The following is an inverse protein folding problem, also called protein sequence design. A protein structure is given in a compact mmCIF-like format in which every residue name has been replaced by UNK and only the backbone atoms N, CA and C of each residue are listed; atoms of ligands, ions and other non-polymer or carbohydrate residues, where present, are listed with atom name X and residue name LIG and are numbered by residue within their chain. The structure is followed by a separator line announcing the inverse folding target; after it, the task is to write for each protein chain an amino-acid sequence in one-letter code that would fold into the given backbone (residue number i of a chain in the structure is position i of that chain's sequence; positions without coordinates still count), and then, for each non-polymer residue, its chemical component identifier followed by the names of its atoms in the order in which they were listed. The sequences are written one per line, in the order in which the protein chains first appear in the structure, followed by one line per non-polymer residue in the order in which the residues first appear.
data_IF_694898844432
#
_entry.id   IF_694898844432
#
_cell.length_a   1.000
_cell.length_b   1.000
_cell.length_c   1.000
_cell.angle_alpha   90.00
_cell.angle_beta   90.00
_cell.angle_gamma   90.00
#
_symmetry.space_group_name_H-M   'P 1'
#
loop_
_entity.id
_entity.type
_entity.pdbx_description
1 polymer ?
#
# COMPACT_ATOMS: atom_id res chain seq x y z
N UNK A 1 6.73 20.87 -33.55
CA UNK A 1 6.31 21.05 -32.48
C UNK A 1 5.24 19.07 -33.34
N UNK A 2 5.49 18.59 -31.72
CA UNK A 2 6.10 18.34 -30.58
C UNK A 2 6.82 16.99 -30.18
N UNK A 3 7.78 17.05 -30.01
CA UNK A 3 8.61 15.80 -29.07
C UNK A 3 8.61 15.84 -27.41
N UNK A 4 8.16 17.58 -27.18
CA UNK A 4 8.21 17.82 -25.39
C UNK A 4 7.39 17.11 -24.61
N UNK A 5 5.98 17.19 -25.70
CA UNK A 5 4.42 17.10 -25.00
C UNK A 5 4.53 15.11 -25.09
N UNK A 6 4.82 14.62 -25.95
CA UNK A 6 4.91 13.50 -25.96
C UNK A 6 5.69 12.60 -24.44
N UNK A 7 7.01 13.04 -24.35
CA UNK A 7 7.60 12.58 -22.77
C UNK A 7 6.78 12.58 -21.61
N UNK A 8 6.00 13.84 -21.35
CA UNK A 8 5.34 13.73 -20.23
C UNK A 8 4.32 13.12 -20.26
N UNK A 9 3.44 12.58 -21.17
CA UNK A 9 2.51 11.38 -21.02
C UNK A 9 2.71 10.12 -20.63
N UNK A 10 3.89 9.71 -20.99
CA UNK A 10 4.62 8.52 -20.99
C UNK A 10 4.81 8.54 -19.11
N UNK A 11 5.66 9.45 -19.31
CA UNK A 11 6.18 9.82 -17.79
C UNK A 11 5.11 9.26 -16.63
N UNK A 12 4.09 9.99 -16.92
CA UNK A 12 2.71 10.16 -15.81
C UNK A 12 2.03 8.62 -16.17
N UNK A 13 2.20 8.13 -17.15
CA UNK A 13 1.65 6.43 -17.37
C UNK A 13 2.16 5.72 -16.82
N UNK A 14 3.81 5.62 -16.49
CA UNK A 14 4.25 4.84 -16.45
C UNK A 14 4.45 5.07 -14.53
N UNK A 15 4.73 6.56 -14.35
CA UNK A 15 4.57 6.85 -12.55
C UNK A 15 3.29 6.15 -12.21
N UNK A 16 1.97 6.06 -12.80
CA UNK A 16 1.06 5.64 -12.62
C UNK A 16 1.17 3.79 -12.48
N UNK A 17 1.87 3.44 -13.37
CA UNK A 17 1.56 1.62 -13.76
C UNK A 17 2.87 1.43 -12.51
N UNK A 18 4.31 1.63 -11.97
CA UNK A 18 4.87 2.05 -11.00
C UNK A 18 3.93 1.70 -9.58
N UNK A 19 3.07 2.92 -9.30
CA UNK A 19 2.36 2.99 -8.37
C UNK A 19 1.17 1.49 -8.08
N UNK A 20 1.03 1.78 -8.95
CA UNK A 20 0.28 0.83 -9.13
C UNK A 20 0.91 -0.75 -8.43
N UNK A 21 2.17 -1.02 -8.80
CA UNK A 21 2.60 -2.31 -9.55
C UNK A 21 2.17 -3.04 -10.42
N UNK A 22 1.69 -2.06 -11.83
CA UNK A 22 0.53 -3.36 -12.53
C UNK A 22 0.92 -2.24 -13.77
N UNK A 23 1.44 -2.48 -14.70
CA UNK A 23 1.97 -2.51 -15.99
C UNK A 23 0.98 -2.45 -17.57
N UNK A 24 -0.08 -3.45 -16.97
CA UNK A 24 -1.04 -3.99 -18.15
C UNK A 24 -1.78 -3.06 -18.78
N UNK A 25 -1.87 -1.67 -18.13
CA UNK A 25 -2.74 -0.59 -18.84
C UNK A 25 -1.56 0.20 -19.57
N UNK A 26 -0.09 0.32 -19.60
CA UNK A 26 0.65 0.86 -20.03
C UNK A 26 0.23 1.24 -21.99
N UNK A 27 0.07 -0.61 -22.70
CA UNK A 27 -0.14 -0.50 -23.57
C UNK A 27 -1.72 0.22 -24.30
N UNK A 28 -1.78 0.40 -23.26
CA UNK A 28 -3.06 1.13 -23.54
C UNK A 28 -4.61 0.03 -24.02
N UNK A 29 -4.64 -1.03 -23.62
CA UNK A 29 -5.35 -1.92 -24.02
C UNK A 29 -6.14 -2.90 -22.82
N UNK A 30 -7.15 -2.36 -22.98
CA UNK A 30 -8.20 -3.24 -21.44
C UNK A 30 -9.10 -4.06 -22.48
N UNK A 31 -9.74 -5.02 -21.38
CA UNK A 31 -11.06 -6.26 -22.22
C UNK A 31 -11.61 -5.65 -21.70
N UNK A 32 -12.91 -5.93 -22.19
CA UNK A 32 -14.28 -5.47 -22.12
C UNK A 32 -14.95 -6.10 -20.70
N UNK A 33 -15.55 -6.27 -20.01
CA UNK A 33 -16.22 -7.56 -19.56
C UNK A 33 -17.37 -8.28 -20.02
N UNK A 34 -17.94 -7.52 -20.37
CA UNK A 34 -19.19 -8.15 -21.14
C UNK A 34 -18.82 -9.07 -22.73
N UNK A 35 -17.72 -8.98 -23.15
CA UNK A 35 -17.24 -10.20 -24.26
C UNK A 35 -15.73 -10.31 -23.82
N UNK A 36 -14.71 -9.76 -22.89
CA UNK A 36 -13.45 -10.16 -22.83
C UNK A 36 -12.78 -9.81 -23.88
N UNK A 37 -12.92 -9.27 -24.70
CA UNK A 37 -12.70 -8.47 -25.94
C UNK A 37 -11.49 -7.37 -25.32
N UNK A 38 -10.18 -7.73 -25.95
CA UNK A 38 -9.32 -6.47 -25.74
C UNK A 38 -9.24 -5.76 -26.58
N UNK A 39 -9.56 -4.41 -26.19
CA UNK A 39 -9.49 -2.89 -26.69
C UNK A 39 -8.55 -1.91 -26.73
N UNK A 40 -7.91 -0.92 -27.35
CA UNK A 40 -6.94 -0.17 -27.70
C UNK A 40 -7.44 0.95 -27.28
N UNK A 41 -7.22 2.09 -26.48
CA UNK A 41 -8.05 3.16 -25.85
C UNK A 41 -8.54 4.08 -27.32
N UNK A 42 -7.68 4.06 -27.90
CA UNK A 42 -7.96 5.15 -29.60
C UNK A 42 -9.31 4.06 -30.03
N UNK A 43 -9.89 3.49 -29.69
CA UNK A 43 -11.09 2.53 -30.46
C UNK A 43 -12.71 2.48 -29.16
N UNK A 44 -12.18 2.48 -28.14
CA UNK A 44 -12.68 2.38 -26.95
C UNK A 44 -13.38 3.34 -26.86
N UNK A 45 -15.16 3.45 -26.61
CA UNK A 45 -16.05 4.48 -26.09
C UNK A 45 -16.19 4.16 -24.59
N UNK A 46 -16.88 5.08 -23.88
CA UNK A 46 -17.70 5.05 -22.66
C UNK A 46 -18.63 3.97 -22.91
N UNK A 47 -19.52 3.71 -24.05
CA UNK A 47 -20.30 2.85 -24.61
C UNK A 47 -19.89 1.61 -24.47
N UNK A 48 -18.88 1.37 -24.39
CA UNK A 48 -17.35 -0.05 -24.21
C UNK A 48 -17.32 -0.67 -22.27
N UNK A 49 -18.04 0.24 -21.69
CA UNK A 49 -17.96 0.22 -20.44
C UNK A 49 -18.97 -1.34 -19.96
N UNK A 50 -18.64 -1.81 -18.94
CA UNK A 50 -17.44 -1.73 -18.15
C UNK A 50 -15.92 -2.51 -18.18
N UNK A 51 -15.32 -1.70 -18.02
CA UNK A 51 -13.58 -2.70 -18.75
C UNK A 51 -13.13 -3.45 -17.25
N UNK A 52 -11.60 -4.55 -17.59
CA UNK A 52 -11.07 -4.61 -16.61
C UNK A 52 -9.65 -4.67 -17.27
N UNK A 53 -8.55 -4.20 -16.06
CA UNK A 53 -7.46 -5.09 -16.60
C UNK A 53 -7.01 -6.00 -17.13
N UNK A 54 -6.41 -6.79 -18.02
CA UNK A 54 -6.35 -8.42 -18.33
C UNK A 54 -5.15 -8.62 -17.68
N UNK A 55 -4.19 -7.75 -16.95
CA UNK A 55 -3.02 -8.27 -15.92
C UNK A 55 -3.29 -8.43 -14.81
N UNK A 56 -4.20 -7.31 -14.08
CA UNK A 56 -4.16 -7.49 -12.81
C UNK A 56 -6.07 -7.25 -12.25
N UNK A 57 -6.55 -7.81 -13.12
CA UNK A 57 -8.16 -8.00 -13.13
C UNK A 57 -9.07 -7.24 -12.75
N UNK A 58 -8.47 -5.82 -11.94
CA UNK A 58 -8.94 -4.88 -11.36
C UNK A 58 -9.85 -3.98 -12.81
N UNK A 59 -10.88 -3.48 -12.00
CA UNK A 59 -11.79 -2.39 -12.99
C UNK A 59 -11.23 -0.94 -13.41
N UNK A 60 -11.26 -1.56 -15.13
CA UNK A 60 -10.62 0.13 -15.79
C UNK A 60 -11.65 0.80 -15.92
N UNK A 61 -11.46 2.05 -16.33
CA UNK A 61 -12.19 2.65 -17.26
C UNK A 61 -11.49 3.65 -18.19
N UNK A 62 -12.12 3.86 -19.26
CA UNK A 62 -11.36 4.82 -20.43
C UNK A 62 -11.49 6.23 -20.48
N UNK A 63 -10.33 6.84 -20.41
CA UNK A 63 -9.94 8.45 -19.92
C UNK A 63 -9.86 8.92 -21.62
N UNK A 64 -10.86 9.66 -22.30
CA UNK A 64 -10.88 10.38 -22.96
C UNK A 64 -10.57 11.74 -22.75
N UNK A 65 -9.25 11.94 -23.69
CA UNK A 65 -8.20 12.93 -23.43
C UNK A 65 -8.45 14.06 -24.25
N UNK A 66 -8.36 15.17 -24.18
CA UNK A 66 -8.42 16.65 -24.97
C UNK A 66 -6.95 16.91 -25.72
N UNK A 67 -6.01 16.89 -24.39
CA UNK A 67 -4.71 17.11 -24.81
C UNK A 67 -3.57 15.76 -24.85
N UNK A 68 -4.20 14.74 -24.63
CA UNK A 68 -3.76 13.69 -23.88
C UNK A 68 -3.76 12.31 -24.52
N UNK A 69 -2.97 11.51 -24.97
CA UNK A 69 -3.46 10.74 -25.58
C UNK A 69 -4.62 9.87 -24.34
N UNK A 70 -5.96 9.06 -25.45
CA UNK A 70 -6.56 8.34 -24.66
C UNK A 70 -6.06 7.03 -24.19
N UNK A 71 -6.32 6.66 -22.68
CA UNK A 71 -5.96 5.55 -22.08
C UNK A 71 -6.59 5.03 -20.90
N UNK A 72 -6.49 3.34 -20.82
CA UNK A 72 -7.13 3.12 -19.48
C UNK A 72 -6.43 3.41 -18.26
N UNK A 73 -7.24 3.85 -16.78
CA UNK A 73 -6.57 4.25 -15.83
C UNK A 73 -7.95 3.13 -14.73
N UNK A 74 -7.06 2.58 -13.93
CA UNK A 74 -7.52 1.63 -12.70
C UNK A 74 -8.69 2.58 -11.59
N UNK A 75 -9.39 1.87 -11.74
CA UNK A 75 -10.86 2.78 -11.30
C UNK A 75 -10.98 2.29 -9.62
N UNK A 76 -10.20 1.27 -8.97
CA UNK A 76 -10.05 0.71 -7.73
C UNK A 76 -9.93 1.87 -6.66
N UNK A 77 -10.84 1.66 -5.84
CA UNK A 77 -10.97 3.37 -4.23
C UNK A 77 -9.36 2.77 -3.63
N UNK A 78 -9.26 3.95 -3.31
CA UNK A 78 -7.82 4.12 -2.53
C UNK A 78 -7.90 3.83 -1.39
N UNK A 79 -6.80 3.67 -0.41
CA UNK A 79 -7.40 4.54 0.98
C UNK A 79 -7.63 6.05 1.45
N UNK A 80 -8.92 6.00 2.20
CA UNK A 80 -8.71 7.65 2.21
C UNK A 80 -7.41 8.45 2.87
N UNK A 81 -6.60 8.91 2.52
CA UNK A 81 -5.31 9.51 2.75
C UNK A 81 -5.26 11.08 2.27
N UNK A 82 -4.86 11.93 3.45
CA UNK A 82 -4.26 13.08 2.54
C UNK A 82 -4.34 13.46 1.45
N UNK A 83 -4.61 14.42 0.47
CA UNK A 83 -4.01 14.68 -0.79
C UNK A 83 -2.86 16.26 -0.65
N UNK A 84 -3.15 16.82 0.65
CA UNK A 84 -2.59 18.21 1.01
C UNK A 84 -1.37 18.20 1.51
N UNK A 85 -0.18 19.16 1.70
CA UNK A 85 0.35 19.15 2.53
C UNK A 85 0.22 19.53 4.14
N UNK A 86 0.19 19.12 4.87
CA UNK A 86 0.14 19.86 6.19
C UNK A 86 -1.52 19.95 6.71
N UNK A 87 -2.27 18.79 6.46
CA UNK A 87 -3.62 19.52 7.53
C UNK A 87 -3.97 18.86 8.69
N UNK A 88 -4.87 19.69 8.95
CA UNK A 88 -5.36 19.65 10.73
C UNK A 88 -5.39 18.28 10.96
N UNK A 89 -5.58 17.07 9.94
CA UNK A 89 -5.60 15.80 10.64
C UNK A 89 -4.25 15.08 10.54
N UNK A 90 -3.39 15.56 10.57
CA UNK A 90 -1.80 15.25 10.48
C UNK A 90 -1.43 15.55 11.91
N UNK A 91 -1.89 17.42 11.76
CA UNK A 91 -1.08 17.74 12.84
C UNK A 91 -2.14 17.39 14.41
N UNK A 92 -3.30 16.76 14.34
CA UNK A 92 -4.06 16.27 15.61
C UNK A 92 -3.74 15.07 16.05
N UNK A 93 -3.29 14.15 14.59
CA UNK A 93 -2.84 12.71 14.88
C UNK A 93 -1.44 13.15 15.67
N UNK A 94 -0.18 13.83 14.92
CA UNK A 94 1.02 14.14 15.79
C UNK A 94 0.53 14.65 17.33
N UNK A 95 -0.23 15.64 17.66
CA UNK A 95 -0.65 15.97 19.04
C UNK A 95 -1.48 15.11 19.81
N UNK A 96 -2.24 14.54 19.51
CA UNK A 96 -2.80 13.45 20.06
C UNK A 96 -1.72 12.21 20.59
N UNK A 97 -0.91 11.80 19.94
CA UNK A 97 -0.16 10.77 20.28
C UNK A 97 0.87 11.17 21.05
N UNK A 98 1.21 12.67 20.69
CA UNK A 98 2.38 13.26 22.24
C UNK A 98 1.48 13.13 23.25
N UNK A 99 0.88 13.96 23.55
CA UNK A 99 0.07 14.23 24.56
C UNK A 99 -0.41 12.85 25.44
N UNK A 100 -0.86 11.69 24.80
CA UNK A 100 -0.84 10.30 25.03
C UNK A 100 0.60 9.64 25.95
N UNK A 101 1.68 9.65 25.06
CA UNK A 101 3.30 9.23 25.30
C UNK A 101 3.66 10.15 26.53
N UNK A 102 3.57 11.70 26.74
CA UNK A 102 3.83 12.38 27.68
C UNK A 102 3.17 12.33 29.05
N UNK A 103 1.78 11.88 28.84
CA UNK A 103 0.94 11.48 30.27
C UNK A 103 1.18 9.82 30.48
N UNK A 104 1.46 8.80 29.34
CA UNK A 104 2.05 7.49 30.13
C UNK A 104 3.87 6.99 30.43
N UNK A 105 4.62 8.24 29.84
CA UNK A 105 6.00 8.21 29.87
C UNK A 105 6.65 9.52 29.69
N UNK A 106 6.16 10.18 31.20
CA UNK A 106 7.04 11.80 31.81
C UNK A 106 8.23 11.83 31.34
N UNK A 107 9.31 10.63 31.53
CA UNK A 107 10.49 10.63 31.53
C UNK A 107 11.10 10.17 30.52
N UNK A 108 10.08 10.55 29.50
CA UNK A 108 10.39 10.02 27.57
C UNK A 108 10.96 11.14 26.84
N UNK A 109 11.09 12.40 27.38
CA UNK A 109 11.50 13.45 26.92
C UNK A 109 10.73 12.99 25.13
N UNK A 110 9.76 13.28 25.16
CA UNK A 110 8.91 13.06 24.03
C UNK A 110 8.22 14.85 23.32
N UNK A 111 8.50 14.76 22.45
CA UNK A 111 8.87 16.05 21.22
C UNK A 111 8.32 15.76 19.54
N UNK A 112 7.72 17.13 19.42
CA UNK A 112 7.06 16.55 17.78
C UNK A 112 8.19 17.49 17.53
N UNK A 113 8.71 16.95 16.29
CA UNK A 113 9.92 17.56 14.84
C UNK A 113 10.98 18.03 15.81
N UNK A 114 11.54 17.04 16.67
CA UNK A 114 12.99 17.09 17.05
C UNK A 114 13.87 17.24 15.94
N UNK A 115 14.89 18.01 15.77
CA UNK A 115 16.05 17.88 14.89
C UNK A 115 17.14 17.00 15.23
N UNK A 116 17.06 15.99 15.24
CA UNK A 116 18.39 15.19 14.64
C UNK A 116 19.51 15.70 14.00
N UNK A 117 20.41 16.41 14.58
CA UNK A 117 21.44 16.69 13.79
C UNK A 117 22.66 15.80 13.26
N UNK A 118 23.04 16.35 12.10
CA UNK A 118 23.98 15.51 11.79
C UNK A 118 25.42 15.31 12.19
N UNK A 119 26.04 14.10 11.78
CA UNK A 119 27.60 13.99 12.71
C UNK A 119 28.11 13.15 12.06
N UNK A 120 29.00 13.86 11.81
CA UNK A 120 30.27 13.17 10.48
C UNK A 120 31.17 12.57 11.31
N UNK A 121 31.48 12.08 12.61
CA UNK A 121 32.16 10.78 13.27
C UNK A 121 31.33 9.66 13.14
N UNK A 122 30.01 9.77 13.57
CA UNK A 122 29.05 8.38 13.46
C UNK A 122 28.38 8.67 11.98
N UNK A 123 28.95 9.09 11.40
CA UNK A 123 27.79 9.08 9.76
C UNK A 123 26.75 9.13 9.62
N UNK A 124 26.01 10.21 11.22
CA UNK A 124 24.33 10.55 10.93
C UNK A 124 24.35 11.66 9.59
N UNK A 125 23.11 11.60 9.27
CA UNK A 125 22.58 12.33 8.38
C UNK A 125 21.43 13.24 9.38
N UNK A 126 21.03 14.94 9.30
CA UNK A 126 20.35 15.08 9.62
C UNK A 126 18.96 14.81 9.24
N UNK A 127 18.32 14.64 10.33
CA UNK A 127 16.56 13.95 9.96
C UNK A 127 15.84 14.69 11.38
N UNK A 128 14.66 14.61 10.83
CA UNK A 128 13.80 15.49 12.10
C UNK A 128 12.74 14.74 11.71
N UNK A 129 11.96 13.47 12.52
CA UNK A 129 11.23 13.03 12.72
C UNK A 129 10.08 13.55 13.18
N UNK A 130 8.52 12.75 13.16
CA UNK A 130 7.12 13.54 13.66
C UNK A 130 7.11 13.51 14.94
N UNK A 131 7.68 12.43 15.68
CA UNK A 131 7.27 12.34 17.02
C UNK A 131 8.65 11.37 17.13
N UNK A 132 9.41 11.89 18.39
CA UNK A 132 10.56 11.23 18.71
C UNK A 132 10.21 11.50 20.47
N UNK A 133 11.00 10.47 21.12
CA UNK A 133 10.93 10.06 22.67
C UNK A 133 11.79 8.74 23.12
N UNK A 134 11.09 8.24 24.40
CA UNK A 134 11.91 6.95 24.90
C UNK A 134 11.04 6.59 25.86
N UNK A 135 10.51 4.78 25.52
CA UNK A 135 10.13 4.22 26.57
C UNK A 135 10.83 3.32 26.93
N UNK A 136 11.20 3.18 28.28
CA UNK A 136 11.58 2.47 28.86
C UNK A 136 13.25 2.91 28.53
N UNK A 137 13.68 3.70 28.58
CA UNK A 137 15.23 4.03 27.91
C UNK A 137 15.83 4.02 26.69
N UNK A 138 14.61 3.07 26.02
CA UNK A 138 14.55 2.64 24.46
C UNK A 138 14.13 4.12 23.55
N UNK A 139 15.30 4.66 22.55
CA UNK A 139 14.41 5.48 21.72
C UNK A 139 13.70 5.02 20.90
N UNK A 140 12.24 5.78 20.88
CA UNK A 140 11.16 5.48 19.45
C UNK A 140 11.47 6.67 19.15
N UNK A 141 11.20 6.11 17.64
CA UNK A 141 11.04 7.38 16.25
C UNK A 141 9.40 6.85 15.81
N UNK A 142 8.53 8.27 15.83
CA UNK A 142 7.31 7.57 15.48
C UNK A 142 6.86 8.22 13.88
N UNK A 143 6.61 8.07 12.81
CA UNK A 143 6.35 8.58 11.38
C UNK A 143 5.01 8.70 10.88
N UNK A 144 4.69 10.02 11.14
CA UNK A 144 3.39 10.19 10.69
C UNK A 144 3.06 10.36 8.82
N UNK A 145 2.50 9.49 8.43
CA UNK A 145 2.66 9.75 7.04
C UNK A 145 1.41 10.00 6.38
N UNK A 146 1.39 11.60 5.88
CA UNK A 146 -0.05 12.05 5.27
C UNK A 146 -0.24 11.91 4.01
N UNK A 147 0.68 11.30 3.16
CA UNK A 147 0.30 11.62 1.82
C UNK A 147 1.84 10.48 0.74
N UNK A 148 1.42 10.25 -0.13
CA UNK A 148 2.48 9.18 -0.91
C UNK A 148 3.61 10.02 -0.81
N UNK A 149 4.50 8.73 0.01
CA UNK A 149 5.84 8.95 0.03
C UNK A 149 6.92 7.80 -1.06
N UNK A 150 8.03 8.11 -1.39
CA UNK A 150 8.77 7.38 -2.24
C UNK A 150 9.30 6.29 -1.07
N UNK A 151 9.33 5.19 -1.12
CA UNK A 151 9.94 3.89 -1.00
C UNK A 151 11.82 3.96 -0.19
N UNK A 152 12.45 4.77 -1.39
CA UNK A 152 13.64 5.39 -1.32
C UNK A 152 13.90 6.07 -0.14
N UNK A 153 12.71 7.40 0.12
CA UNK A 153 12.94 8.26 1.41
C UNK A 153 12.86 7.43 2.48
N UNK A 154 11.45 6.73 2.53
CA UNK A 154 11.54 5.81 3.66
C UNK A 154 12.36 4.65 4.31
N UNK A 155 13.09 3.92 3.18
CA UNK A 155 14.37 3.40 3.48
C UNK A 155 15.60 4.22 4.04
N UNK A 156 15.42 5.62 3.66
CA UNK A 156 16.81 6.16 4.33
C UNK A 156 16.15 6.77 5.33
N UNK A 157 15.31 7.06 5.77
CA UNK A 157 14.46 7.20 7.20
C UNK A 157 15.12 6.12 8.12
N UNK A 158 14.57 4.95 7.76
CA UNK A 158 14.54 3.81 8.30
C UNK A 158 16.21 3.18 8.81
N UNK A 159 16.69 3.36 7.75
CA UNK A 159 18.69 3.47 8.06
C UNK A 159 19.05 4.10 8.82
N UNK A 160 18.61 5.27 8.62
CA UNK A 160 19.44 6.66 9.73
C UNK A 160 18.98 6.56 10.90
N UNK A 161 17.81 6.04 11.25
CA UNK A 161 17.13 5.68 12.65
C UNK A 161 17.55 4.36 13.33
N UNK A 162 17.62 3.65 12.69
CA UNK A 162 18.79 2.37 12.93
C UNK A 162 19.74 2.65 13.04
N UNK A 163 20.66 3.27 13.00
CA UNK A 163 22.71 3.76 12.80
C UNK A 163 22.26 4.41 14.16
N UNK A 164 21.34 5.12 14.80
CA UNK A 164 20.96 5.79 15.95
C UNK A 164 20.42 5.44 16.72
N UNK A 165 20.23 3.66 16.63
CA UNK A 165 19.74 3.08 17.90
C UNK A 165 18.32 3.16 17.50
N UNK A 166 17.25 3.78 17.32
CA UNK A 166 16.30 4.39 17.04
C UNK A 166 15.00 3.27 16.58
N UNK A 167 14.20 2.88 17.38
CA UNK A 167 12.97 1.93 16.96
C UNK A 167 11.57 2.68 16.07
N UNK A 168 11.61 2.81 15.17
CA UNK A 168 10.59 2.81 14.04
C UNK A 168 9.42 2.28 13.89
N UNK A 169 8.06 3.31 14.48
CA UNK A 169 6.79 3.08 13.85
C UNK A 169 5.79 4.17 12.88
N UNK A 170 5.61 3.29 11.80
CA UNK A 170 5.28 4.49 10.56
C UNK A 170 3.62 4.52 10.92
N UNK A 171 2.92 5.31 10.90
CA UNK A 171 1.70 5.30 11.24
C UNK A 171 1.18 6.00 10.13
N UNK A 172 0.00 5.70 9.67
CA UNK A 172 -0.93 6.66 8.39
C UNK A 172 -2.33 7.04 9.02
N UNK A 173 -2.67 8.22 9.00
CA UNK A 173 -3.89 9.00 9.56
C UNK A 173 -4.90 8.99 8.81
N UNK A 174 -6.18 8.34 8.88
CA UNK A 174 -6.83 8.30 8.36
C UNK A 174 -8.34 9.27 8.55
N UNK A 175 -9.26 9.87 7.27
CA UNK A 175 -10.09 10.74 7.48
C UNK A 175 -11.35 10.00 8.04
N UNK A 176 -11.15 8.61 7.57
CA UNK A 176 -12.16 7.73 7.98
C UNK A 176 -11.82 6.02 8.21
N UNK A 177 -12.36 5.23 8.55
CA UNK A 177 -11.74 4.11 8.15
C UNK A 177 -12.00 2.98 6.96
N UNK A 178 -11.04 2.35 6.68
CA UNK A 178 -11.14 1.87 5.28
C UNK A 178 -12.34 1.07 5.68
N UNK A 179 -12.90 0.74 6.27
CA UNK A 179 -14.48 -0.21 6.08
C UNK A 179 -14.03 -1.52 5.83
N UNK A 180 -14.97 -2.60 5.14
CA UNK A 180 -14.48 -3.74 4.44
C UNK A 180 -14.42 -3.99 3.39
N UNK A 181 -14.88 -2.97 2.81
CA UNK A 181 -14.56 -3.10 0.27
C UNK A 181 -13.13 -3.28 0.80
N UNK A 182 -13.04 -3.72 -0.40
CA UNK A 182 -11.92 -4.03 -1.22
C UNK A 182 -11.38 -2.70 -1.77
N UNK A 183 -10.27 -2.57 -1.52
CA UNK A 183 -9.32 -1.30 -2.03
C UNK A 183 -8.03 -1.49 -2.32
N UNK A 184 -7.27 -0.56 -3.16
CA UNK A 184 -6.00 -0.43 -3.85
C UNK A 184 -5.22 0.09 -2.98
N UNK A 185 -4.20 -0.71 -1.97
CA UNK A 185 -3.33 -0.03 -1.53
C UNK A 185 -2.49 0.82 -2.08
N UNK A 186 -1.74 2.00 -1.66
CA UNK A 186 -0.47 2.30 -2.69
C UNK A 186 0.58 1.71 -2.10
N UNK A 187 1.82 1.96 -3.35
CA UNK A 187 2.90 1.42 -3.04
C UNK A 187 3.71 1.65 -2.06
N UNK A 188 3.62 2.79 -1.36
CA UNK A 188 4.55 3.32 -0.24
C UNK A 188 3.73 1.65 1.42
N UNK A 189 2.11 1.98 1.74
CA UNK A 189 1.26 1.19 2.15
C UNK A 189 1.65 -0.32 2.11
N UNK A 190 2.07 -0.61 0.96
CA UNK A 190 2.24 -2.01 0.74
C UNK A 190 3.68 -2.45 1.07
N UNK A 191 4.99 -1.60 0.92
CA UNK A 191 6.19 -1.42 1.43
C UNK A 191 5.63 -1.08 3.22
N UNK A 192 5.72 -0.83 3.66
CA UNK A 192 5.22 -0.45 5.19
C UNK A 192 4.75 -2.21 5.80
N UNK A 193 3.03 -2.27 5.01
CA UNK A 193 2.90 -3.85 5.18
C UNK A 193 3.79 -5.19 5.44
N UNK A 194 4.85 -5.30 4.97
CA UNK A 194 5.73 -6.28 4.10
C UNK A 194 6.94 -5.75 5.46
N UNK A 195 7.20 -4.27 5.40
CA UNK A 195 7.98 -3.90 6.81
C UNK A 195 7.58 -4.06 8.11
N UNK A 196 6.26 -4.65 8.30
CA UNK A 196 5.94 -4.66 9.79
C UNK A 196 5.37 -6.03 9.29
N UNK A 197 6.05 -6.93 9.19
CA UNK A 197 5.29 -8.53 8.76
C UNK A 197 4.16 -8.70 8.43
N UNK A 198 3.69 -8.07 7.51
CA UNK A 198 1.94 -8.24 6.86
C UNK A 198 1.76 -7.40 7.87
N UNK A 199 1.61 -6.47 8.23
CA UNK A 199 0.66 -5.27 8.72
C UNK A 199 1.16 -3.44 8.89
N UNK A 200 0.21 -3.12 9.06
CA UNK A 200 -0.04 -1.67 8.86
C UNK A 200 -0.68 -0.67 9.53
N UNK A 201 -0.36 0.25 10.02
CA UNK A 201 -0.75 0.89 11.64
C UNK A 201 -1.72 1.96 11.07
N UNK A 202 -3.30 2.57 11.06
CA UNK A 202 -3.49 3.31 10.47
C UNK A 202 -3.85 4.17 11.82
N UNK A 203 -4.48 5.32 11.79
CA UNK A 203 -4.65 6.58 13.00
C UNK A 203 -5.93 6.97 12.41
N UNK A 204 -6.90 7.40 13.29
CA UNK A 204 -8.67 7.75 12.85
C UNK A 204 -8.61 8.73 13.66
N UNK A 205 -9.26 9.93 13.48
CA UNK A 205 -9.45 11.29 14.58
C UNK A 205 -10.29 10.76 15.54
N UNK A 206 -9.36 11.10 17.09
CA UNK A 206 -10.23 11.11 18.39
C UNK A 206 -9.43 9.41 18.82
N UNK A 207 -8.53 8.89 18.33
CA UNK A 207 -7.96 7.87 18.66
C UNK A 207 -6.96 7.66 19.59
N UNK A 208 -6.46 8.65 19.87
CA UNK A 208 -5.44 9.17 21.20
C UNK A 208 -4.04 8.53 20.45
N UNK A 209 -3.51 7.47 21.24
CA UNK A 209 -2.33 6.72 20.92
C UNK A 209 -2.94 5.52 20.62
N UNK A 210 -4.37 4.98 20.29
CA UNK A 210 -4.94 4.40 19.65
C UNK A 210 -4.79 4.11 18.32
N UNK A 211 -4.34 2.64 17.39
CA UNK A 211 -4.19 2.34 16.61
C UNK A 211 -4.95 1.63 15.83
N UNK A 212 -5.22 1.31 14.31
CA UNK A 212 -6.00 -0.36 14.02
C UNK A 212 -4.54 -0.77 12.95
N UNK A 213 -4.26 -1.65 13.36
CA UNK A 213 -3.42 -2.77 13.12
C UNK A 213 -4.05 -3.20 11.83
N UNK A 214 -3.71 -3.45 10.64
CA UNK A 214 -4.90 -3.90 9.61
C UNK A 214 -3.44 -4.62 8.64
N UNK A 215 -3.78 -5.83 8.41
CA UNK A 215 -3.76 -6.89 7.53
C UNK A 215 -4.34 -6.49 5.82
N UNK A 216 -3.76 -6.49 4.67
CA UNK A 216 -4.27 -6.69 3.49
C UNK A 216 -4.27 -7.53 2.72
N UNK A 217 -5.19 -8.60 3.01
CA UNK A 217 -5.60 -10.20 2.81
C UNK A 217 -5.79 -9.88 1.46
N UNK A 218 -5.34 -11.22 0.86
CA UNK A 218 -5.70 -11.20 -1.02
C UNK A 218 -7.56 -11.01 -0.66
N UNK A 219 -8.00 -10.52 -2.48
CA UNK A 219 -8.85 -10.46 -3.04
C UNK A 219 -9.10 -11.27 -4.40
N UNK A 220 -10.36 -11.21 -4.36
CA UNK A 220 -10.88 -12.55 -5.31
C UNK A 220 -11.83 -11.41 -6.33
N UNK A 221 -12.30 -11.77 -7.56
CA UNK A 221 -13.08 -11.62 -8.74
C UNK A 221 -13.61 -13.04 -9.10
N UNK A 222 -14.87 -13.07 -9.29
CA UNK A 222 -15.76 -14.31 -10.08
C UNK A 222 -15.48 -14.01 -11.55
N UNK A 223 -14.89 -15.02 -12.55
CA UNK A 223 -15.23 -14.76 -13.49
C UNK A 223 -15.96 -15.43 -14.01
N UNK A 224 -17.05 -15.19 -14.87
CA UNK A 224 -18.39 -15.69 -15.52
C UNK A 224 -18.06 -17.02 -16.47
N UNK A 225 -18.95 -18.53 -16.38
CA UNK A 225 -19.03 -19.03 -17.46
C UNK A 225 -19.22 -18.94 -18.74
N UNK A 226 -18.65 -18.86 -19.60
CA UNK A 226 -19.35 -18.28 -21.14
C UNK A 226 -18.72 -19.68 -22.37
N UNK A 227 -19.13 -20.03 -22.87
CA UNK A 227 -19.05 -21.19 -24.25
C UNK A 227 -19.13 -20.34 -25.63
N UNK A 228 -18.64 -20.39 -25.97
CA UNK A 228 -18.81 -19.75 -27.74
C UNK A 228 -17.96 -20.68 -28.93
N UNK A 229 -18.56 -20.71 -30.02
CA UNK A 229 -17.97 -21.36 -30.96
C UNK A 229 -17.18 -20.39 -32.18
N UNK A 230 -15.79 -20.56 -32.06
CA UNK A 230 -14.93 -19.66 -32.48
C UNK A 230 -14.33 -20.40 -34.03
N UNK A 231 -15.44 -19.73 -35.28
CA UNK A 231 -15.39 -20.17 -36.29
C UNK A 231 -13.97 -20.24 -37.30
N UNK A 232 -12.86 -19.39 -36.26
CA UNK A 232 -11.46 -19.28 -36.98
C UNK A 232 -11.03 -20.68 -36.55
N UNK A 233 -10.75 -21.30 -35.28
CA UNK A 233 -10.54 -22.40 -35.20
C UNK A 233 -11.50 -23.53 -35.14
N UNK A 234 -12.38 -23.47 -35.47
CA UNK A 234 -13.93 -24.71 -35.77
C UNK A 234 -14.14 -25.26 -34.57
N UNK A 235 -13.53 -24.89 -33.16
CA UNK A 235 -13.75 -25.26 -31.90
C UNK A 235 -14.48 -24.58 -31.06
N UNK A 236 -15.22 -25.20 -29.92
CA UNK A 236 -16.51 -24.98 -29.13
C UNK A 236 -15.19 -24.55 -27.81
N UNK A 237 -15.03 -23.08 -27.74
CA UNK A 237 -14.54 -22.46 -26.32
C UNK A 237 -15.64 -22.23 -25.05
N UNK A 238 -14.77 -22.64 -24.01
CA UNK A 238 -15.14 -22.68 -22.95
C UNK A 238 -14.43 -22.22 -22.00
N UNK A 239 -14.63 -21.00 -21.44
CA UNK A 239 -13.89 -20.20 -20.21
C UNK A 239 -14.64 -19.42 -19.31
N UNK A 240 -13.98 -19.50 -18.06
CA UNK A 240 -14.86 -19.15 -16.73
C UNK A 240 -15.03 -19.97 -15.51
N UNK A 241 -16.04 -19.83 -14.63
CA UNK A 241 -16.55 -20.57 -14.04
C UNK A 241 -15.45 -20.73 -12.81
N UNK A 242 -14.58 -19.71 -12.49
CA UNK A 242 -14.15 -19.65 -11.28
C UNK A 242 -13.56 -18.10 -10.48
N UNK A 243 -12.92 -18.69 -9.25
CA UNK A 243 -11.97 -17.20 -9.13
C UNK A 243 -10.89 -16.54 -9.21
N UNK A 244 -10.56 -15.71 -9.77
CA UNK A 244 -9.01 -15.19 -10.15
C UNK A 244 -8.83 -14.00 -9.29
N UNK A 245 -7.35 -14.54 -8.43
CA UNK A 245 -6.60 -13.63 -7.78
C UNK A 245 -6.91 -12.16 -8.02
N UNK A 246 -7.00 -10.65 -7.50
CA UNK A 246 -6.63 -9.40 -7.51
C UNK A 246 -4.99 -9.27 -8.03
N UNK A 247 -4.11 -8.36 -8.30
CA UNK A 247 -3.05 -9.25 -7.83
C UNK A 247 -2.45 -7.40 -7.26
N UNK A 248 -3.71 -6.58 -7.56
CA UNK A 248 -3.35 -5.26 -6.76
C UNK A 248 -4.54 -4.78 -5.70
N UNK A 249 -5.70 -5.68 -5.91
CA UNK A 249 -6.91 -5.15 -5.08
C UNK A 249 -6.75 -5.76 -3.62
N UNK A 250 -7.11 -5.43 -2.58
CA UNK A 250 -6.54 -5.90 -1.07
C UNK A 250 -7.88 -5.78 -0.42
N UNK A 251 -8.33 -6.56 0.74
CA UNK A 251 -9.58 -6.77 1.83
C UNK A 251 -8.41 -6.51 2.85
N UNK A 252 -9.22 -5.06 3.50
CA UNK A 252 -8.77 -4.81 4.75
C UNK A 252 -9.48 -5.57 5.91
N UNK A 253 -8.07 -5.98 6.23
CA UNK A 253 -8.57 -7.23 7.71
C UNK A 253 -8.44 -6.56 9.34
N UNK A 254 -8.88 -5.97 9.84
CA UNK A 254 -8.77 -5.10 10.93
C UNK A 254 -8.26 -6.28 12.10
N UNK A 255 -7.20 -6.09 12.93
CA UNK A 255 -6.79 -6.70 14.16
C UNK A 255 -7.41 -5.65 15.54
N UNK A 256 -7.56 -6.38 16.37
CA UNK A 256 -7.65 -5.56 17.89
C UNK A 256 -6.94 -4.60 17.58
N UNK A 257 -7.98 -3.22 18.56
CA UNK A 257 -7.22 -1.64 18.35
C UNK A 257 -6.06 -2.14 19.57
N UNK A 258 -5.07 -1.40 19.13
CA UNK A 258 -3.42 -1.58 20.16
C UNK A 258 -3.51 -0.09 20.60
N UNK A 259 -2.66 -0.32 21.64
CA UNK A 259 -2.39 1.62 22.04
C UNK A 259 -0.80 1.73 22.23
N UNK A 260 -0.46 2.54 21.67
CA UNK A 260 1.21 2.73 21.30
C UNK A 260 1.24 2.99 22.93
N UNK A 261 1.15 3.52 23.91
CA UNK A 261 1.16 3.61 25.22
C UNK A 261 1.68 2.52 26.46
N UNK A 262 0.68 1.38 25.53
CA UNK A 262 0.08 -0.04 26.24
C UNK A 262 1.89 -0.84 26.10
N UNK A 263 2.54 -0.86 27.37
CA UNK A 263 3.62 -1.24 27.06
C UNK A 263 3.55 -2.90 26.80
N UNK A 264 2.62 -3.67 26.98
CA UNK A 264 2.14 -4.79 26.41
C UNK A 264 1.77 -5.26 25.21
N UNK A 265 1.13 -4.14 24.48
CA UNK A 265 0.90 -4.17 23.16
C UNK A 265 2.18 -4.23 22.39
N UNK A 266 3.12 -3.29 22.61
CA UNK A 266 3.71 -3.06 21.47
C UNK A 266 5.34 -3.54 22.17
N UNK A 267 6.22 -3.89 21.59
CA UNK A 267 7.51 -4.89 21.60
C UNK A 267 8.59 -3.78 20.41
N UNK A 268 9.71 -4.08 20.93
CA UNK A 268 11.03 -3.86 20.29
C UNK A 268 12.24 -4.83 19.31
N UNK A 269 11.94 -4.77 17.91
CA UNK A 269 12.80 -5.86 17.65
C UNK A 269 13.75 -5.28 16.43
N UNK A 270 15.53 -5.70 16.52
CA UNK A 270 16.29 -5.93 15.41
C UNK A 270 16.12 -6.93 14.08
N UNK A 271 14.73 -6.55 13.66
CA UNK A 271 14.52 -6.84 12.21
C UNK A 271 15.94 -7.14 11.11
N UNK A 272 15.93 -8.63 10.62
CA UNK A 272 17.00 -8.72 9.82
C UNK A 272 16.52 -7.98 8.24
N UNK A 273 17.10 -7.74 7.24
CA UNK A 273 16.92 -7.32 6.08
C UNK A 273 16.22 -8.87 5.01
N UNK A 274 15.69 -8.24 4.10
CA UNK A 274 14.77 -9.36 3.29
C UNK A 274 14.75 -8.94 1.92
N UNK A 275 15.16 -9.78 0.72
CA UNK A 275 15.39 -9.83 -0.68
C UNK A 275 13.98 -9.88 -0.89
N UNK A 276 13.55 -9.19 -1.98
CA UNK A 276 12.35 -9.60 -2.50
C UNK A 276 12.24 -9.65 -4.06
N UNK A 277 11.77 -10.27 -4.50
CA UNK A 277 11.83 -10.89 -6.23
C UNK A 277 11.82 -9.34 -7.24
N UNK A 278 11.01 -8.73 -6.38
CA UNK A 278 10.71 -7.07 -7.08
C UNK A 278 12.01 -6.53 -6.09
N UNK A 279 13.01 -5.75 -6.42
CA UNK A 279 14.19 -5.31 -5.34
C UNK A 279 13.82 -3.41 -5.15
N UNK A 280 12.31 -3.14 -5.52
CA UNK A 280 11.78 -2.01 -5.10
C UNK A 280 11.10 -2.18 -4.09
N UNK A 281 10.89 -3.35 -2.82
CA UNK A 281 10.15 -3.61 -2.15
C UNK A 281 11.12 -4.47 -1.26
N UNK A 282 12.47 -4.95 -1.88
CA UNK A 282 13.35 -5.36 -0.82
C UNK A 282 13.51 -4.37 0.64
N UNK A 283 13.45 -4.95 1.75
CA UNK A 283 13.51 -4.52 3.15
C UNK A 283 14.79 -4.61 3.87
N UNK A 284 15.45 -3.29 4.20
CA UNK A 284 16.49 -3.47 4.47
C UNK A 284 16.58 -4.06 5.81
N UNK A 285 17.68 -4.28 7.05
CA UNK A 285 17.85 -4.67 8.17
C UNK A 285 17.38 -3.38 9.20
N UNK A 286 16.42 -3.28 10.15
CA UNK A 286 16.07 -2.07 11.32
C UNK A 286 15.56 -2.52 12.05
N UNK A 287 15.30 -1.61 12.68
CA UNK A 287 14.83 -1.43 14.55
C UNK A 287 13.61 -1.18 14.48
N UNK A 288 12.30 -1.80 14.80
CA UNK A 288 10.72 -1.56 14.73
C UNK A 288 10.76 -1.74 16.14
N UNK A 289 9.30 -0.47 15.99
CA UNK A 289 8.54 -0.99 17.13
C UNK A 289 7.44 -1.12 17.00
N UNK A 290 6.78 -2.15 17.15
CA UNK A 290 5.40 -2.84 16.38
C UNK A 290 4.71 -3.95 17.73
N UNK A 291 3.74 -4.06 16.83
CA UNK A 291 2.47 -4.58 18.24
C UNK A 291 3.22 -6.15 18.31
N UNK A 292 2.32 -6.63 18.94
CA UNK A 292 2.45 -8.29 19.80
C UNK A 292 2.12 -9.00 19.15
N UNK A 293 0.92 -8.60 18.46
CA UNK A 293 -0.12 -9.46 18.24
C UNK A 293 0.09 -10.72 17.19
N UNK A 294 -0.24 -11.70 17.31
CA UNK A 294 -0.62 -12.95 17.02
C UNK A 294 -1.18 -12.39 15.85
N UNK A 295 -0.58 -13.50 14.55
CA UNK A 295 -1.58 -13.35 13.08
C UNK A 295 -2.94 -13.52 13.22
N UNK A 296 -3.88 -12.70 12.83
CA UNK A 296 -5.37 -12.67 13.21
C UNK A 296 -6.09 -12.98 11.67
N UNK A 297 -5.60 -12.90 10.49
CA UNK A 297 -5.40 -12.85 8.85
C UNK A 297 -6.00 -14.34 8.51
N UNK A 298 -6.65 -14.47 7.74
CA UNK A 298 -6.29 -16.02 7.25
C UNK A 298 -6.40 -15.64 5.15
N UNK A 299 -5.77 -15.80 4.72
CA UNK A 299 -5.18 -15.61 3.55
C UNK A 299 -5.90 -16.76 2.37
N UNK A 300 -6.77 -17.57 2.99
CA UNK A 300 -7.53 -18.62 2.08
C UNK A 300 -8.29 -18.30 1.26
N UNK A 301 -8.56 -19.01 0.21
CA UNK A 301 -9.31 -18.11 -0.95
C UNK A 301 -10.43 -18.86 -0.82
N UNK A 302 -12.40 -18.32 -1.19
CA UNK A 302 -13.34 -18.09 -1.03
C UNK A 302 -14.00 -20.03 -1.11
N UNK A 303 -12.79 -20.44 -2.15
CA UNK A 303 -13.31 -22.36 -2.20
C UNK A 303 -12.01 -22.65 -2.76
N UNK A 304 -11.13 -23.02 -2.82
CA UNK A 304 -9.82 -23.74 -2.96
C UNK A 304 -10.16 -24.64 -4.58
N UNK A 305 -11.38 -24.96 -4.97
CA UNK A 305 -11.09 -25.85 -6.08
C UNK A 305 -12.02 -25.15 -7.03
N UNK A 306 -11.89 -23.98 -6.99
CA UNK A 306 -12.91 -23.04 -7.82
C UNK A 306 -12.06 -21.70 -8.18
N UNK A 307 -10.60 -22.05 -7.41
CA UNK A 307 -9.48 -21.14 -8.31
C UNK A 307 -8.79 -21.47 -9.35
N UNK A 308 -8.37 -20.38 -10.15
CA UNK A 308 -7.60 -20.77 -11.58
C UNK A 308 -6.23 -21.47 -11.19
N UNK A 309 -5.95 -22.37 -11.86
CA UNK A 309 -4.91 -23.07 -11.61
C UNK A 309 -3.16 -22.55 -11.38
N UNK A 310 -3.37 -21.19 -12.11
CA UNK A 310 -1.93 -20.81 -12.01
C UNK A 310 -1.71 -19.24 -10.80
N UNK A 311 -2.45 -19.06 -10.25
CA UNK A 311 -3.14 -18.58 -8.86
C UNK A 311 -2.66 -18.63 -7.75
N UNK A 312 -1.76 -20.15 -7.45
CA UNK A 312 -1.08 -21.15 -6.08
C UNK A 312 0.34 -20.25 -6.24
N UNK A 313 0.45 -19.14 -6.72
CA UNK A 313 1.80 -19.26 -6.67
C UNK A 313 1.70 -17.43 -7.14
N UNK A 314 1.84 -16.45 -6.02
CA UNK A 314 2.35 -15.09 -6.10
C UNK A 314 2.61 -14.61 -5.23
N UNK A 315 3.62 -14.32 -6.13
CA UNK A 315 5.62 -14.34 -4.90
C UNK A 315 5.01 -12.84 -4.22
N UNK A 316 4.04 -12.23 -4.56
CA UNK A 316 4.07 -10.35 -3.44
C UNK A 316 3.91 -10.66 -2.12
N UNK A 317 2.84 -11.36 -2.21
CA UNK A 317 2.35 -11.30 -0.30
C UNK A 317 2.80 -13.23 0.00
N UNK A 318 3.32 -14.07 -0.70
CA UNK A 318 3.55 -15.51 -0.93
C UNK A 318 5.29 -15.48 -0.01
N UNK A 319 5.17 -14.67 1.29
CA UNK A 319 6.41 -15.11 2.22
C UNK A 319 6.11 -15.33 3.71
N UNK A 320 6.08 -16.54 4.46
CA UNK A 320 6.03 -17.47 5.55
C UNK A 320 6.81 -15.89 7.02
#
# INVERSE_FOLDING_TARGET
MNVAENHNDHEAIQAAAKEALCYGLIKRIAARKFDNKKIHASEATHSDNPFYCPECYSDAFIRKCKDKQDHFAHHARQSPILRNTESALHLQCKQDILSGLNANFPNGNWALERTLEADKVNGFSKVVPDISGRINGRGIIIEVQKSAISIDRIIKRTLEYKKRGGYILWIIPLREELGTENFRPRLFEKFLHQMYYGRIYYWVNGNGTKLFPVHFSPSYCWIEERSWYDAEDMEHKEVGGYWKRYRTVRRPEYGRLIDIAEVADFKIEDAKAWEHKNQLLSIPSRKIYHDTLKKWWNDLPPNANEIAPEELLDDYFDSE
#
